data_IF_803785744770
#
_entry.id   IF_803785744770
#
_cell.length_a   1.000
_cell.length_b   1.000
_cell.length_c   1.000
_cell.angle_alpha   90.00
_cell.angle_beta   90.00
_cell.angle_gamma   90.00
#
_symmetry.space_group_name_H-M   'P 1'
#
loop_
_entity.id
_entity.type
_entity.pdbx_description
1 polymer ?
#
# COMPACT_ATOMS: atom_id res chain seq x y z
N UNK A 1 -18.88 8.88 -2.00
CA UNK A 1 -17.68 9.34 -1.49
C UNK A 1 -17.85 9.19 0.22
N UNK A 2 -17.48 7.80 0.50
CA UNK A 2 -17.45 7.16 2.04
C UNK A 2 -16.24 7.72 2.60
N UNK A 3 -16.08 8.94 3.53
CA UNK A 3 -15.06 9.03 4.25
C UNK A 3 -14.75 8.16 4.97
N UNK A 4 -13.43 7.65 5.55
CA UNK A 4 -13.75 6.94 6.88
C UNK A 4 -14.14 7.13 7.94
N UNK A 5 -14.86 6.07 8.61
CA UNK A 5 -15.44 6.91 9.96
C UNK A 5 -13.63 6.86 10.54
N UNK A 6 -12.96 7.99 10.62
CA UNK A 6 -11.90 7.79 11.48
C UNK A 6 -12.58 8.24 13.15
N UNK A 7 -12.91 7.13 13.67
CA UNK A 7 -13.17 6.88 15.13
C UNK A 7 -12.33 7.28 15.65
N UNK A 8 -12.13 8.34 16.43
CA UNK A 8 -11.45 8.93 17.29
C UNK A 8 -10.57 7.97 18.37
N UNK A 9 -9.75 7.10 17.70
CA UNK A 9 -9.17 6.16 18.47
C UNK A 9 -8.22 7.14 19.32
N UNK A 10 -8.42 7.84 20.37
CA UNK A 10 -7.43 8.01 21.40
C UNK A 10 -6.24 7.02 21.56
N UNK A 11 -5.84 7.11 20.50
CA UNK A 11 -4.60 6.18 20.99
C UNK A 11 -3.92 6.58 22.39
N UNK A 12 -3.21 5.13 23.09
CA UNK A 12 -3.57 5.32 24.32
C UNK A 12 -1.63 4.87 24.35
N UNK A 13 -0.96 4.95 23.78
CA UNK A 13 0.45 4.54 23.82
C UNK A 13 1.09 4.43 22.27
N UNK A 14 2.30 4.92 22.67
CA UNK A 14 3.35 4.69 20.84
C UNK A 14 2.99 3.21 20.51
N UNK A 15 2.92 2.60 21.14
CA UNK A 15 2.97 0.70 20.33
C UNK A 15 1.45 0.99 19.62
N UNK A 16 0.31 1.03 19.79
CA UNK A 16 -0.62 1.25 18.91
C UNK A 16 -0.72 2.04 17.75
N UNK A 17 0.11 3.14 17.88
CA UNK A 17 0.72 4.04 16.49
C UNK A 17 1.59 3.31 15.43
N UNK A 18 2.72 2.73 16.49
CA UNK A 18 3.34 1.77 15.53
C UNK A 18 2.74 0.60 15.00
N UNK A 19 1.84 -0.06 15.39
CA UNK A 19 0.68 -1.02 14.80
C UNK A 19 0.32 -0.61 13.95
N UNK A 20 -0.65 0.78 13.88
CA UNK A 20 -1.30 1.34 12.57
C UNK A 20 -0.47 2.17 11.60
N UNK A 21 1.03 2.36 11.92
CA UNK A 21 1.90 2.37 10.72
C UNK A 21 2.17 1.33 10.18
N UNK A 22 2.14 -0.18 10.85
CA UNK A 22 1.90 -1.28 10.09
C UNK A 22 1.08 -1.75 8.76
N UNK A 23 -0.27 -1.07 9.61
CA UNK A 23 -1.29 -1.52 8.29
C UNK A 23 -1.30 -0.49 7.37
N UNK A 24 -0.86 0.83 7.40
CA UNK A 24 -1.26 2.11 6.24
C UNK A 24 -0.58 1.33 5.19
N UNK A 25 -1.35 1.96 4.05
CA UNK A 25 -1.32 1.26 2.74
C UNK A 25 -0.14 2.60 1.79
N UNK A 26 -0.74 3.62 2.36
CA UNK A 26 -0.07 5.16 1.52
C UNK A 26 0.64 5.73 2.63
N UNK A 27 1.52 7.20 1.67
CA UNK A 27 2.13 8.01 2.51
C UNK A 27 1.00 9.03 3.54
N UNK A 28 0.12 8.90 2.51
CA UNK A 28 -1.04 10.32 3.05
C UNK A 28 -1.70 9.48 4.37
N UNK A 29 -1.49 8.16 4.92
CA UNK A 29 -2.03 7.57 6.30
C UNK A 29 -0.88 8.06 7.35
N UNK A 30 0.29 7.79 6.61
CA UNK A 30 1.55 7.67 7.37
C UNK A 30 1.52 9.31 8.08
N UNK A 31 1.38 10.05 6.98
CA UNK A 31 1.38 12.00 7.61
C UNK A 31 0.61 12.21 8.11
N UNK A 32 -0.94 11.62 7.61
CA UNK A 32 -2.13 11.49 8.94
C UNK A 32 -1.75 11.18 10.56
N UNK A 33 -1.41 9.86 10.57
CA UNK A 33 -0.92 9.36 11.87
C UNK A 33 0.26 10.07 12.33
N UNK A 34 1.28 10.43 11.67
CA UNK A 34 2.10 11.08 12.19
C UNK A 34 1.81 13.22 12.78
N UNK A 35 0.95 13.19 11.87
CA UNK A 35 0.76 14.63 12.14
C UNK A 35 -0.33 14.58 13.25
N UNK A 36 -1.03 13.61 13.67
CA UNK A 36 -2.20 13.21 14.74
C UNK A 36 -1.11 12.78 16.30
N UNK A 37 0.06 12.61 15.83
CA UNK A 37 0.36 11.88 16.97
C UNK A 37 2.09 12.14 17.13
N UNK A 38 2.53 13.80 17.17
CA UNK A 38 4.09 14.31 16.60
C UNK A 38 5.16 13.39 17.90
N UNK A 39 4.66 13.81 19.13
CA UNK A 39 5.16 13.26 20.44
C UNK A 39 5.58 11.62 20.50
N UNK A 40 4.50 10.77 19.65
CA UNK A 40 4.64 9.37 19.64
C UNK A 40 5.78 9.01 18.40
N UNK A 41 5.94 9.73 17.64
CA UNK A 41 6.38 9.68 16.27
C UNK A 41 7.92 9.01 16.07
N UNK A 42 8.88 9.19 17.17
CA UNK A 42 10.31 8.46 17.61
C UNK A 42 10.09 7.69 18.08
N UNK A 43 9.57 7.10 18.82
CA UNK A 43 9.06 5.83 19.63
C UNK A 43 8.58 4.95 19.18
N UNK A 44 7.15 5.32 18.31
CA UNK A 44 6.32 4.50 17.28
C UNK A 44 7.52 3.71 16.06
N UNK A 45 8.53 4.60 15.59
CA UNK A 45 9.46 4.40 14.70
C UNK A 45 10.61 3.27 15.40
N UNK A 46 11.10 3.48 16.38
CA UNK A 46 11.81 2.38 17.24
C UNK A 46 10.95 1.28 17.23
N UNK A 47 9.96 1.01 17.41
CA UNK A 47 8.76 -0.26 17.80
C UNK A 47 9.13 -0.49 16.56
N UNK A 48 8.96 -0.11 15.11
CA UNK A 48 8.58 -1.24 13.88
C UNK A 48 10.13 -1.93 13.54
N UNK A 49 9.88 -2.78 13.26
CA UNK A 49 10.77 -3.72 12.39
C UNK A 49 11.50 -3.39 11.54
N UNK A 50 12.60 -4.11 11.10
CA UNK A 50 13.44 -2.90 10.02
C UNK A 50 12.37 -3.21 8.26
N UNK A 51 12.39 -4.15 8.31
CA UNK A 51 10.86 -4.43 7.00
C UNK A 51 10.07 -3.67 7.06
N UNK A 52 9.29 -3.20 8.13
CA UNK A 52 8.18 -2.27 7.56
C UNK A 52 9.01 -0.98 8.12
N UNK A 53 10.06 -0.11 8.46
CA UNK A 53 10.90 0.71 8.13
C UNK A 53 11.00 1.04 6.85
N UNK A 54 11.79 -0.10 6.30
CA UNK A 54 11.76 0.03 4.38
C UNK A 54 10.83 0.48 4.00
N UNK A 55 9.73 -0.65 4.02
CA UNK A 55 8.08 -0.63 3.22
C UNK A 55 7.50 1.07 3.24
N UNK A 56 7.64 1.68 4.57
CA UNK A 56 7.47 3.01 4.96
C UNK A 56 8.33 4.33 4.37
N UNK A 57 9.93 3.73 4.12
CA UNK A 57 10.55 4.69 3.80
C UNK A 57 10.02 4.35 1.51
N UNK A 58 9.92 3.48 1.25
CA UNK A 58 9.19 3.26 -0.33
C UNK A 58 7.86 4.20 -0.89
N UNK A 59 6.94 3.79 0.79
CA UNK A 59 6.09 4.50 0.24
C UNK A 59 6.37 6.16 0.61
N UNK A 60 6.92 6.88 0.98
CA UNK A 60 8.08 7.91 1.20
C UNK A 60 8.22 8.52 -0.22
N UNK A 61 8.67 7.35 -0.82
CA UNK A 61 9.84 7.58 -1.94
C UNK A 61 8.59 8.37 -3.41
N UNK A 62 7.66 7.17 -3.41
CA UNK A 62 6.65 7.29 -4.40
C UNK A 62 5.24 8.06 -3.92
N UNK A 63 5.57 9.28 -3.02
CA UNK A 63 4.21 10.17 -2.30
C UNK A 63 3.55 11.09 -3.28
N UNK A 64 4.47 11.29 -4.32
CA UNK A 64 4.45 12.50 -5.69
C UNK A 64 3.82 11.42 -6.73
N UNK A 65 4.00 10.21 -7.11
CA UNK A 65 3.69 9.38 -8.19
C UNK A 65 2.34 8.93 -8.22
N UNK A 66 1.19 9.50 -9.15
CA UNK A 66 -0.14 9.36 -9.03
C UNK A 66 -0.40 7.78 -9.01
N UNK A 67 0.33 6.94 -9.81
CA UNK A 67 -0.01 5.31 -10.09
C UNK A 67 0.64 4.97 -9.09
N UNK A 68 1.33 5.16 -7.67
CA UNK A 68 1.81 4.81 -6.67
C UNK A 68 0.41 4.72 -5.76
N UNK A 69 0.12 5.74 -5.71
CA UNK A 69 -1.31 6.15 -5.23
C UNK A 69 -2.64 5.47 -5.37
N UNK A 70 -2.79 5.35 -6.75
CA UNK A 70 -3.87 4.11 -7.07
C UNK A 70 -3.54 2.87 -7.13
N UNK A 71 -2.44 2.31 -6.90
CA UNK A 71 -2.13 0.83 -7.13
C UNK A 71 -0.97 0.88 -5.78
N UNK A 72 -1.41 1.12 -4.24
CA UNK A 72 0.12 1.12 -3.89
C UNK A 72 0.46 -0.10 -3.46
N UNK A 73 2.03 0.15 -2.81
CA UNK A 73 2.41 -1.54 -2.54
C UNK A 73 1.59 -2.20 -1.73
N UNK A 74 2.03 -3.50 -2.15
CA UNK A 74 0.83 -4.92 -1.68
C UNK A 74 -0.34 -5.03 -2.04
N UNK A 75 -1.24 -4.00 -2.96
CA UNK A 75 -2.15 -4.21 -3.15
C UNK A 75 -2.31 -5.44 -4.07
N UNK A 76 -3.74 -5.64 -3.75
CA UNK A 76 -4.19 -6.91 -5.85
C UNK A 76 -4.48 -6.01 -6.88
N UNK A 77 -3.81 -6.06 -7.71
CA UNK A 77 -4.32 -5.92 -8.84
C UNK A 77 -4.87 -6.81 -10.03
N UNK A 78 -5.42 -6.66 -11.11
CA UNK A 78 -5.84 -7.20 -12.28
C UNK A 78 -5.82 -6.66 -13.36
N UNK A 79 -5.02 -7.30 -14.47
CA UNK A 79 -5.51 -6.72 -16.02
C UNK A 79 -6.90 -6.69 -16.14
N UNK A 80 -7.38 -5.48 -16.77
CA UNK A 80 -8.78 -4.73 -17.03
C UNK A 80 -9.38 -6.32 -18.11
N UNK A 81 -8.29 -6.86 -18.98
CA UNK A 81 -8.65 -7.95 -20.28
C UNK A 81 -8.41 -8.98 -19.91
N UNK A 82 -7.99 -9.13 -18.89
CA UNK A 82 -7.61 -10.61 -18.42
C UNK A 82 -8.93 -11.41 -18.56
N UNK A 83 -8.50 -12.52 -19.74
CA UNK A 83 -9.24 -13.68 -19.73
C UNK A 83 -9.43 -14.61 -19.17
N UNK A 84 -8.28 -14.87 -17.87
CA UNK A 84 -8.17 -15.49 -16.97
C UNK A 84 -7.99 -15.70 -15.41
N UNK A 85 -8.65 -14.24 -15.05
CA UNK A 85 -9.21 -13.43 -14.08
C UNK A 85 -8.02 -13.86 -13.02
N UNK A 86 -6.44 -13.79 -13.76
CA UNK A 86 -5.23 -13.44 -12.85
C UNK A 86 -4.90 -12.48 -12.19
N UNK A 87 -4.64 -12.31 -10.97
CA UNK A 87 -4.44 -11.53 -9.68
C UNK A 87 -2.99 -11.39 -9.21
N UNK A 88 -2.10 -10.17 -9.25
CA UNK A 88 -0.89 -10.23 -8.60
C UNK A 88 -1.16 -8.95 -7.78
N UNK A 89 0.18 -8.87 -6.84
CA UNK A 89 0.53 -8.12 -5.71
C UNK A 89 1.17 -6.58 -5.94
N UNK A 90 1.27 -5.93 -6.02
CA UNK A 90 2.16 -4.81 -6.50
C UNK A 90 3.11 -4.92 -5.27
N UNK A 91 4.57 -4.72 -6.42
CA UNK A 91 6.30 -4.77 -5.61
C UNK A 91 6.52 -3.76 -6.18
N UNK A 92 6.32 -2.81 -7.23
CA UNK A 92 7.10 -1.93 -7.72
C UNK A 92 6.40 -1.00 -8.71
N UNK A 93 7.20 0.24 -8.99
CA UNK A 93 6.81 0.52 -9.91
C UNK A 93 8.25 1.32 -10.98
N UNK A 94 7.69 1.94 -12.55
CA UNK A 94 8.63 2.67 -13.28
C UNK A 94 8.38 3.30 -13.88
N UNK A 95 8.55 4.55 -14.68
CA UNK A 95 8.63 5.19 -15.67
C UNK A 95 9.05 5.44 -16.48
N UNK A 96 8.77 5.23 -17.93
CA UNK A 96 9.62 5.53 -19.37
C UNK A 96 8.80 6.38 -20.28
N UNK A 97 9.35 7.34 -20.93
CA UNK A 97 8.72 7.93 -21.73
C UNK A 97 7.36 8.14 -21.72
N UNK A 98 7.22 8.66 -20.09
CA UNK A 98 5.77 9.51 -19.84
C UNK A 98 4.61 8.31 -19.35
N UNK A 99 4.92 7.26 -19.77
CA UNK A 99 3.79 5.97 -19.33
C UNK A 99 4.67 5.53 -18.22
N UNK A 100 3.67 5.24 -17.36
CA UNK A 100 3.73 4.78 -16.02
C UNK A 100 3.53 3.05 -15.86
N UNK A 101 4.54 2.68 -15.52
CA UNK A 101 4.13 0.83 -14.95
C UNK A 101 4.00 0.68 -13.70
N UNK A 102 3.56 -0.44 -13.75
CA UNK A 102 3.24 -1.30 -12.01
C UNK A 102 4.17 -2.66 -12.68
N UNK A 103 4.84 -3.04 -11.49
CA UNK A 103 5.40 -4.57 -11.26
C UNK A 103 4.70 -5.07 -10.24
N UNK A 104 4.11 -6.17 -10.79
CA UNK A 104 3.33 -7.12 -9.68
C UNK A 104 3.50 -8.85 -9.72
N UNK A 105 3.58 -8.87 -8.34
CA UNK A 105 3.74 -10.97 -8.49
C UNK A 105 2.07 -11.53 -8.96
N UNK A 106 2.41 -12.61 -9.68
CA UNK A 106 1.36 -13.09 -9.55
C UNK A 106 1.65 -14.61 -9.59
N UNK A 107 1.77 -15.69 -8.15
CA UNK A 107 2.15 -16.74 -7.67
C UNK A 107 3.32 -16.35 -7.42
N UNK A 108 4.20 -17.21 -8.31
CA UNK A 108 5.51 -17.33 -8.34
C UNK A 108 6.34 -16.37 -9.32
N UNK A 109 5.78 -15.65 -10.38
CA UNK A 109 6.00 -15.29 -11.27
C UNK A 109 6.28 -13.49 -11.46
N UNK A 110 6.96 -12.69 -11.94
CA UNK A 110 6.94 -11.38 -11.58
C UNK A 110 6.25 -10.44 -13.17
N UNK A 111 5.09 -10.20 -13.25
CA UNK A 111 5.05 -9.79 -14.09
C UNK A 111 4.62 -8.06 -14.08
N UNK A 112 4.46 -7.13 -15.22
CA UNK A 112 4.62 -5.79 -15.48
C UNK A 112 3.40 -5.59 -16.83
N UNK A 113 2.75 -4.24 -16.29
CA UNK A 113 1.99 -3.69 -17.00
C UNK A 113 1.50 -2.33 -16.83
N UNK A 114 0.95 -1.36 -17.85
CA UNK A 114 0.70 0.12 -18.40
C UNK A 114 -0.33 -0.10 -17.28
N UNK A 115 -0.48 1.18 -15.89
CA UNK A 115 -0.92 1.73 -15.11
C UNK A 115 -2.22 1.35 -15.87
N UNK A 116 -2.70 2.08 -16.69
CA UNK A 116 -4.21 2.23 -17.49
C UNK A 116 -4.64 0.88 -17.43
N UNK A 117 -3.85 0.00 -17.58
CA UNK A 117 -4.75 -1.05 -18.23
C UNK A 117 -5.08 -2.50 -16.73
N UNK A 118 -4.56 -1.61 -15.64
CA UNK A 118 -4.72 -2.54 -14.21
C UNK A 118 -6.13 -1.92 -13.71
N UNK A 119 -6.75 -2.94 -12.89
CA UNK A 119 -7.44 -2.15 -11.64
C UNK A 119 -7.26 -2.94 -10.26
N UNK A 120 -7.61 -2.18 -9.30
CA UNK A 120 -7.10 -2.55 -8.38
C UNK A 120 -8.78 -3.76 -7.71
N UNK A 121 -8.17 -4.84 -7.55
CA UNK A 121 -9.26 -5.64 -6.56
C UNK A 121 -9.41 -5.73 -5.13
N UNK A 122 -10.18 -5.66 -4.87
CA UNK A 122 -10.44 -6.51 -3.10
C UNK A 122 -9.69 -7.46 -2.83
N UNK A 123 -8.87 -7.86 -2.38
CA UNK A 123 -8.84 -9.15 -1.43
C UNK A 123 -9.66 -10.01 -1.61
N UNK A 124 -10.57 -10.53 -1.86
CA UNK A 124 -11.37 -11.72 -1.74
C UNK A 124 -10.42 -12.61 -0.64
N UNK A 125 -11.34 -12.78 0.10
CA UNK A 125 -10.50 -13.79 1.14
C UNK A 125 -10.55 -14.97 0.27
N UNK A 126 -9.83 -15.77 -0.60
CA UNK A 126 -9.98 -16.91 -1.20
C UNK A 126 -10.44 -17.90 -0.05
N UNK A 127 -11.36 -18.24 0.31
CA UNK A 127 -12.44 -19.21 0.84
C UNK A 127 -13.41 -19.51 0.25
N UNK A 128 -12.92 -20.87 -0.57
CA UNK A 128 -13.53 -21.61 -1.41
C UNK A 128 -12.62 -22.62 -2.13
N UNK A 129 -12.39 -23.96 -1.67
CA UNK A 129 -12.93 -25.12 -1.72
C UNK A 129 -12.36 -25.61 -3.50
N UNK A 130 -11.75 -26.30 -3.34
CA UNK A 130 -11.86 -28.12 -3.65
C UNK A 130 -10.56 -28.83 -3.14
#
# INVERSE_FOLDING_TARGET
MTALPLSRWELQNPQQLAELLTTAQTWKEIEALGKAYPDWKREAWELLSPEKREYIQQLKQWKDCPTAQKFPLGCTVERINSTQGLTGQVISYWSAYGIDYVMFRVGQDIDWCQAIFLKRVKADNQSSEN
#
